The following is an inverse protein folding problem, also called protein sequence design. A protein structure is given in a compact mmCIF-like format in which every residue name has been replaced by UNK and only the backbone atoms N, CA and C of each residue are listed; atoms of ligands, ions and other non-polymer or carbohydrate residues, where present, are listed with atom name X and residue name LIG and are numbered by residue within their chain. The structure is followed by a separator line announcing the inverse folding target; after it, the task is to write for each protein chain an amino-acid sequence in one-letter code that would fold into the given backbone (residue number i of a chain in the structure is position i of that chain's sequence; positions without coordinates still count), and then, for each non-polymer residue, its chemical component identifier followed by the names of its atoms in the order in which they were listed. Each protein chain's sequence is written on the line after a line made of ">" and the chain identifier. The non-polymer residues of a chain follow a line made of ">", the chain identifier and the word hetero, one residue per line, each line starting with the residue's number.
data_IF_997009161499
#
_entry.id   IF_997009161499
#
_cell.length_a   1.000
_cell.length_b   1.000
_cell.length_c   1.000
_cell.angle_alpha   90.00
_cell.angle_beta   90.00
_cell.angle_gamma   90.00
#
_symmetry.space_group_name_H-M   'P 1'
#
loop_
_entity.id
_entity.type
_entity.pdbx_description
1 polymer ?
#
# COMPACT_ATOMS: atom_id res chain seq x y z
N UNK A 1 -7.24 -14.32 -23.73
CA UNK A 1 -8.74 -14.44 -24.33
C UNK A 1 -9.13 -14.63 -22.88
N UNK A 2 -10.25 -14.06 -22.37
CA UNK A 2 -10.78 -14.62 -21.34
C UNK A 2 -11.92 -14.99 -20.94
N UNK A 3 -11.12 -16.28 -20.03
CA UNK A 3 -12.23 -17.58 -19.84
C UNK A 3 -13.19 -16.89 -19.05
N UNK A 4 -14.55 -17.44 -19.18
CA UNK A 4 -15.72 -17.37 -18.44
C UNK A 4 -15.10 -18.50 -16.71
N UNK A 5 -15.82 -17.51 -15.97
CA UNK A 5 -15.37 -18.12 -14.79
C UNK A 5 -15.79 -18.98 -14.12
N UNK A 6 -16.68 -19.73 -14.41
CA UNK A 6 -16.88 -21.48 -14.56
C UNK A 6 -15.97 -22.79 -15.07
N UNK A 7 -15.23 -22.34 -15.82
CA UNK A 7 -13.97 -22.77 -17.02
C UNK A 7 -13.24 -22.58 -15.77
N UNK A 8 -12.36 -21.72 -15.42
CA UNK A 8 -11.86 -21.82 -14.48
C UNK A 8 -11.42 -21.96 -13.25
N UNK A 9 -12.60 -21.90 -12.44
CA UNK A 9 -13.43 -22.59 -11.01
C UNK A 9 -13.06 -24.50 -11.79
N UNK A 10 -13.40 -24.44 -12.49
CA UNK A 10 -13.29 -26.46 -12.76
C UNK A 10 -11.78 -26.77 -12.93
N UNK A 11 -10.89 -25.53 -13.68
CA UNK A 11 -10.00 -26.15 -13.49
C UNK A 11 -8.89 -25.84 -12.54
N UNK A 12 -9.43 -25.11 -11.40
CA UNK A 12 -8.23 -25.26 -10.53
C UNK A 12 -9.06 -26.64 -9.43
N UNK A 13 -9.73 -27.44 -9.55
CA UNK A 13 -10.28 -28.87 -8.82
C UNK A 13 -9.06 -29.87 -9.16
N UNK A 14 -8.91 -30.13 -10.46
CA UNK A 14 -7.87 -30.55 -10.02
C UNK A 14 -6.28 -30.56 -10.24
N UNK A 15 -6.22 -29.07 -10.58
CA UNK A 15 -4.71 -28.35 -10.25
C UNK A 15 -4.96 -28.47 -8.60
N UNK A 16 -5.80 -28.42 -7.99
CA UNK A 16 -5.97 -28.88 -5.88
C UNK A 16 -5.79 -30.00 -5.81
N UNK A 17 -6.09 -30.70 -6.61
CA UNK A 17 -5.78 -32.29 -6.31
C UNK A 17 -4.39 -33.23 -6.51
N UNK A 18 -3.67 -31.89 -7.04
CA UNK A 18 -2.20 -32.96 -7.49
C UNK A 18 -1.57 -33.17 -5.96
N UNK A 19 -0.68 -34.01 -5.63
CA UNK A 19 -0.21 -34.09 -4.26
C UNK A 19 1.21 -33.23 -4.25
N UNK A 20 1.66 -32.43 -5.53
CA UNK A 20 2.55 -31.36 -5.33
C UNK A 20 1.85 -30.13 -6.23
N UNK A 21 1.64 -29.31 -5.33
CA UNK A 21 0.99 -27.99 -6.51
C UNK A 21 1.79 -27.58 -7.82
N UNK A 22 1.37 -27.86 -8.80
CA UNK A 22 1.80 -27.08 -10.12
C UNK A 22 1.39 -25.45 -9.91
N UNK A 23 2.57 -24.57 -9.47
CA UNK A 23 2.04 -23.34 -9.10
C UNK A 23 2.14 -22.31 -10.07
N UNK A 24 2.73 -22.62 -11.28
CA UNK A 24 2.87 -22.19 -12.97
C UNK A 24 1.48 -22.33 -13.21
N UNK A 25 0.72 -23.61 -13.55
CA UNK A 25 -0.96 -23.56 -13.81
C UNK A 25 -1.79 -23.03 -12.86
N UNK A 26 -1.33 -22.87 -11.52
CA UNK A 26 -2.23 -21.99 -10.46
C UNK A 26 -2.48 -20.58 -10.87
N UNK A 27 -0.84 -20.43 -11.02
CA UNK A 27 -0.69 -18.61 -11.36
C UNK A 27 -1.60 -17.80 -12.39
N UNK A 28 -1.23 -19.52 -13.50
CA UNK A 28 -1.96 -18.79 -14.87
C UNK A 28 -3.32 -18.85 -14.50
N UNK A 29 -4.48 -19.61 -13.91
CA UNK A 29 -5.31 -19.47 -13.91
C UNK A 29 -6.08 -19.02 -12.71
N UNK A 30 -5.64 -18.25 -12.02
CA UNK A 30 -5.49 -17.02 -11.52
C UNK A 30 -5.44 -15.73 -12.30
N UNK A 31 -4.40 -15.60 -13.21
CA UNK A 31 -4.44 -14.25 -13.90
C UNK A 31 -5.72 -14.76 -15.08
N UNK A 32 -5.98 -15.61 -15.28
CA UNK A 32 -7.11 -16.14 -16.32
C UNK A 32 -8.37 -15.82 -15.62
N UNK A 33 -8.38 -15.38 -14.22
CA UNK A 33 -9.92 -15.31 -13.49
C UNK A 33 -10.66 -14.30 -14.05
N UNK A 34 -12.03 -13.75 -14.58
CA UNK A 34 -11.84 -12.88 -14.57
C UNK A 34 -13.40 -13.04 -13.74
N UNK A 35 -13.45 -12.31 -12.96
CA UNK A 35 -15.09 -12.36 -11.87
C UNK A 35 -16.34 -11.43 -12.63
N UNK A 36 -17.59 -11.95 -12.98
CA UNK A 36 -18.51 -11.29 -13.97
C UNK A 36 -19.01 -10.30 -12.84
N UNK A 37 -19.71 -9.43 -13.78
CA UNK A 37 -20.85 -8.36 -12.57
C UNK A 37 -21.92 -9.13 -11.72
N UNK A 38 -22.40 -10.03 -12.63
CA UNK A 38 -23.26 -10.87 -12.35
C UNK A 38 -22.89 -11.93 -11.77
N UNK A 39 -22.18 -12.03 -10.99
CA UNK A 39 -21.31 -13.40 -10.40
C UNK A 39 -22.67 -13.77 -9.67
N UNK A 40 -22.88 -15.52 -9.43
CA UNK A 40 -24.02 -15.72 -8.69
C UNK A 40 -23.47 -16.37 -7.14
N UNK A 41 -24.30 -16.45 -6.18
CA UNK A 41 -23.62 -17.12 -4.82
C UNK A 41 -23.11 -18.50 -5.27
N UNK A 42 -22.90 -19.45 -5.68
CA UNK A 42 -22.43 -20.63 -5.95
C UNK A 42 -21.05 -20.43 -6.60
N UNK A 43 -20.90 -19.23 -7.42
CA UNK A 43 -19.74 -18.95 -8.02
C UNK A 43 -18.74 -18.44 -7.30
N UNK A 44 -19.03 -17.47 -6.67
CA UNK A 44 -18.07 -16.77 -5.42
C UNK A 44 -17.87 -17.59 -4.32
N UNK A 45 -18.75 -18.80 -3.62
CA UNK A 45 -18.90 -19.29 -3.01
C UNK A 45 -17.52 -20.54 -3.05
N UNK A 46 -17.56 -21.25 -4.41
CA UNK A 46 -16.33 -21.90 -4.89
C UNK A 46 -15.29 -20.95 -5.02
N UNK A 47 -15.13 -20.48 -5.24
CA UNK A 47 -14.10 -19.02 -5.78
C UNK A 47 -13.43 -19.11 -4.19
N UNK A 48 -14.13 -18.73 -2.68
CA UNK A 48 -13.59 -18.10 -1.54
C UNK A 48 -13.18 -19.91 -1.04
N UNK A 49 -13.93 -20.96 -1.39
CA UNK A 49 -13.12 -22.08 -1.01
C UNK A 49 -12.28 -22.19 -2.01
N UNK A 50 -11.75 -22.30 -2.89
CA UNK A 50 -10.20 -21.95 -3.72
C UNK A 50 -9.73 -21.62 -3.11
N UNK A 51 -9.83 -20.17 -2.93
CA UNK A 51 -8.74 -19.18 -2.22
C UNK A 51 -8.59 -19.94 -0.67
N UNK A 52 -9.48 -20.30 -0.12
CA UNK A 52 -9.45 -20.55 1.79
C UNK A 52 -8.47 -21.76 1.65
N UNK A 53 -8.53 -22.57 0.56
CA UNK A 53 -7.13 -23.60 0.90
C UNK A 53 -5.97 -23.43 0.37
N UNK A 54 -5.95 -22.82 -0.07
CA UNK A 54 -4.63 -22.11 -0.39
C UNK A 54 -3.88 -21.54 0.68
N UNK A 55 -4.83 -20.66 0.70
CA UNK A 55 -4.33 -19.71 2.14
C UNK A 55 -4.53 -20.65 3.39
N UNK A 56 -4.61 -21.64 3.01
CA UNK A 56 -4.32 -23.07 4.48
C UNK A 56 -6.14 -22.65 5.93
N UNK A 57 -6.67 -21.69 5.06
CA UNK A 57 -7.80 -21.96 6.03
C UNK A 57 -8.31 -23.33 5.84
N UNK A 58 -8.89 -23.81 7.06
CA UNK A 58 -9.30 -25.19 7.29
C UNK A 58 -10.52 -25.64 6.75
N UNK A 59 -11.35 -24.75 7.15
CA UNK A 59 -12.92 -24.48 7.32
C UNK A 59 -13.52 -24.85 5.42
N UNK A 60 -12.64 -24.83 4.06
CA UNK A 60 -12.54 -24.63 3.32
C UNK A 60 -12.62 -26.65 2.95
N UNK A 61 -11.75 -27.73 3.40
CA UNK A 61 -11.21 -28.69 3.38
C UNK A 61 -10.04 -28.78 3.35
N UNK A 62 -9.49 -29.55 3.31
CA UNK A 62 -7.77 -29.94 3.33
C UNK A 62 -6.72 -29.17 2.53
N UNK A 63 -5.88 -28.36 3.32
CA UNK A 63 -5.17 -27.08 3.13
C UNK A 63 -4.23 -27.59 1.45
N UNK A 64 -3.84 -26.87 0.65
CA UNK A 64 -2.81 -27.36 -0.34
C UNK A 64 -1.57 -27.66 0.07
N UNK A 65 -0.98 -28.23 -0.03
CA UNK A 65 0.59 -28.36 1.10
C UNK A 65 1.47 -27.61 0.03
N UNK A 66 1.60 -26.47 0.33
CA UNK A 66 2.62 -25.60 -0.24
C UNK A 66 4.50 -26.13 -0.01
N UNK A 67 5.03 -26.26 -0.51
CA UNK A 67 6.85 -26.61 -0.31
C UNK A 67 7.21 -25.43 -0.65
N UNK A 68 7.62 -25.18 0.91
CA UNK A 68 7.92 -23.55 1.05
C UNK A 68 9.90 -23.73 0.06
N UNK A 69 10.34 -24.76 -0.23
CA UNK A 69 11.89 -25.38 -0.25
C UNK A 69 12.16 -25.79 -1.68
N UNK A 70 10.87 -25.84 -2.49
CA UNK A 70 11.05 -25.47 -3.50
C UNK A 70 11.11 -24.41 -4.31
N UNK A 71 10.53 -23.35 -4.02
CA UNK A 71 10.77 -22.18 -4.00
C UNK A 71 9.69 -21.07 -3.47
N UNK A 72 10.25 -20.54 -2.54
CA UNK A 72 9.55 -20.05 -1.39
C UNK A 72 8.52 -18.85 -2.37
N UNK A 73 9.44 -17.73 -3.34
CA UNK A 73 8.44 -16.85 -4.25
C UNK A 73 7.78 -17.34 -4.54
N UNK A 74 7.34 -18.65 -5.56
CA UNK A 74 6.43 -18.99 -6.15
C UNK A 74 5.01 -19.42 -5.36
N UNK A 75 5.77 -19.91 -3.72
CA UNK A 75 4.31 -20.50 -2.90
C UNK A 75 3.83 -18.64 -1.56
N UNK A 76 4.71 -17.98 -1.81
CA UNK A 76 4.52 -16.42 -1.12
C UNK A 76 3.24 -16.10 -2.33
N UNK A 77 3.63 -15.91 -3.92
CA UNK A 77 3.19 -15.14 -4.18
C UNK A 77 1.81 -16.08 -4.59
N UNK A 78 1.61 -17.15 -4.71
CA UNK A 78 0.88 -18.01 -4.72
C UNK A 78 -0.84 -17.41 -3.90
N UNK A 79 -0.18 -17.45 -2.76
CA UNK A 79 -0.68 -17.06 -1.62
C UNK A 79 -1.07 -15.86 -1.68
N UNK A 80 -0.37 -15.09 -1.61
CA UNK A 80 -0.59 -13.39 -2.03
C UNK A 80 -1.97 -12.77 -2.88
N UNK A 81 -2.12 -13.85 -4.44
CA UNK A 81 -2.66 -14.13 -5.31
C UNK A 81 -4.24 -14.80 -4.81
N UNK A 82 -4.12 -15.71 -3.51
CA UNK A 82 -5.32 -15.57 -3.67
C UNK A 82 -5.84 -14.92 -2.48
N UNK A 83 -4.88 -13.90 -1.33
CA UNK A 83 -5.68 -13.28 -0.62
C UNK A 83 -6.05 -12.13 -1.23
N UNK A 84 -5.36 -11.93 -2.54
CA UNK A 84 -5.98 -10.54 -3.28
C UNK A 84 -7.41 -11.07 -3.86
N UNK A 85 -7.64 -11.70 -4.50
CA UNK A 85 -9.28 -12.46 -4.62
C UNK A 85 -9.70 -12.03 -4.23
N UNK A 86 -9.04 -12.57 -3.09
CA UNK A 86 -10.68 -13.06 -1.83
C UNK A 86 -10.95 -11.35 -1.37
N UNK A 87 -9.80 -10.35 -1.25
CA UNK A 87 -10.23 -8.58 -1.09
C UNK A 87 -11.37 -8.35 -2.53
N UNK A 88 -10.43 -8.58 -3.04
CA UNK A 88 -11.28 -7.78 -4.65
C UNK A 88 -13.10 -8.01 -4.93
N UNK A 89 -12.98 -9.34 -4.28
CA UNK A 89 -14.62 -9.51 -3.85
C UNK A 89 -14.79 -8.62 -2.98
N UNK A 90 -14.40 -8.03 -2.31
CA UNK A 90 -14.89 -6.99 -1.33
C UNK A 90 -14.97 -5.82 -1.35
N UNK A 91 -13.60 -5.17 -2.30
CA UNK A 91 -13.72 -4.05 -2.58
C UNK A 91 -13.25 -3.84 -4.04
N UNK A 92 -14.09 -2.58 -4.71
CA UNK A 92 -13.90 -2.08 -5.75
C UNK A 92 -12.63 -1.72 -6.17
N UNK A 93 -11.57 -1.81 -6.36
CA UNK A 93 -9.95 -0.82 -6.47
C UNK A 93 -10.44 -0.05 -7.61
N UNK A 94 -11.25 -0.49 -8.74
CA UNK A 94 -11.35 0.61 -9.62
C UNK A 94 -12.68 1.70 -9.59
N UNK A 95 -12.75 1.88 -8.41
CA UNK A 95 -14.22 2.67 -7.70
C UNK A 95 -13.42 4.29 -8.04
N UNK A 96 -12.03 4.21 -7.63
CA UNK A 96 -11.14 5.95 -7.59
C UNK A 96 -11.26 6.41 -9.01
N UNK A 97 -11.11 5.06 -10.01
CA UNK A 97 -10.68 5.77 -11.64
C UNK A 97 -12.22 5.21 -12.09
N UNK A 98 -12.83 4.96 -11.50
CA UNK A 98 -14.44 5.27 -12.95
C UNK A 98 -14.88 6.42 -12.07
N UNK A 99 -14.64 6.97 -10.81
CA UNK A 99 -15.06 8.08 -10.47
C UNK A 99 -14.11 9.28 -11.15
N UNK A 100 -12.94 9.18 -10.83
CA UNK A 100 -11.98 10.32 -12.16
C UNK A 100 -12.87 10.53 -13.76
N UNK A 101 -13.10 9.16 -14.16
CA UNK A 101 -13.74 9.14 -15.86
C UNK A 101 -14.98 9.94 -15.61
N UNK A 102 -15.81 9.64 -14.55
CA UNK A 102 -17.29 10.34 -14.57
C UNK A 102 -16.75 11.64 -14.40
N UNK A 103 -16.15 12.01 -13.51
CA UNK A 103 -16.03 13.38 -12.88
C UNK A 103 -15.36 14.20 -14.66
N UNK A 104 -14.30 13.36 -14.98
CA UNK A 104 -13.45 14.65 -16.50
C UNK A 104 -14.71 14.28 -17.46
N UNK A 105 -15.49 13.37 -17.98
CA UNK A 105 -16.93 13.77 -18.39
C UNK A 105 -17.57 14.25 -18.60
N UNK A 106 -18.24 14.91 -16.92
CA UNK A 106 -18.72 15.44 -16.54
C UNK A 106 -18.34 16.92 -17.01
N UNK A 107 -16.95 17.26 -16.74
CA UNK A 107 -16.52 18.70 -17.21
C UNK A 107 -16.31 18.94 -18.46
N UNK A 108 -16.00 17.70 -19.01
CA UNK A 108 -15.97 17.78 -20.90
C UNK A 108 -17.50 18.39 -21.31
N UNK A 109 -18.44 17.41 -20.87
CA UNK A 109 -19.94 17.84 -20.89
C UNK A 109 -20.49 19.42 -20.74
N UNK A 110 -19.85 19.73 -19.29
CA UNK A 110 -19.98 21.02 -18.77
C UNK A 110 -19.36 22.30 -19.63
N UNK A 111 -18.34 22.14 -20.33
CA UNK A 111 -17.59 23.13 -21.00
C UNK A 111 -17.93 23.24 -22.86
N UNK A 112 -19.12 22.21 -22.92
CA UNK A 112 -19.22 21.85 -24.60
C UNK A 112 -17.95 21.11 -25.23
N UNK A 113 -17.27 20.48 -24.81
CA UNK A 113 -15.78 20.11 -25.32
C UNK A 113 -16.36 18.24 -25.80
N UNK A 114 -15.98 17.96 -26.63
CA UNK A 114 -16.25 16.23 -27.17
C UNK A 114 -15.33 15.54 -26.05
N UNK A 115 -16.26 14.80 -25.79
CA UNK A 115 -15.91 13.54 -25.30
C UNK A 115 -14.42 12.48 -25.81
N UNK A 116 -13.56 12.27 -25.81
CA UNK A 116 -12.56 11.89 -26.38
C UNK A 116 -13.38 10.21 -26.55
N UNK A 117 -12.93 9.78 -27.56
CA UNK A 117 -12.77 8.36 -27.76
C UNK A 117 -12.53 7.46 -27.03
N UNK A 118 -12.71 6.28 -26.47
CA UNK A 118 -12.30 5.33 -24.92
C UNK A 118 -12.12 5.92 -23.86
N UNK A 119 -12.77 7.63 -23.73
CA UNK A 119 -12.45 7.77 -22.49
C UNK A 119 -14.26 7.40 -21.91
N UNK A 120 -14.10 5.87 -21.19
CA UNK A 120 -14.90 5.48 -20.81
C UNK A 120 -14.20 4.23 -19.53
N UNK A 121 -15.33 3.53 -18.68
CA UNK A 121 -15.02 2.40 -17.86
C UNK A 121 -15.32 1.14 -18.24
N UNK A 122 -15.06 0.60 -19.79
CA UNK A 122 -15.51 -0.19 -20.22
C UNK A 122 -14.28 -0.91 -20.28
N UNK A 123 -12.80 -0.71 -20.06
CA UNK A 123 -11.50 -0.99 -20.16
C UNK A 123 -11.17 -2.04 -18.56
N UNK A 124 -12.34 -1.48 -17.56
CA UNK A 124 -11.71 -1.73 -16.11
C UNK A 124 -12.64 -2.80 -15.61
N UNK A 125 -12.18 -3.57 -14.91
CA UNK A 125 -13.11 -5.11 -14.50
C UNK A 125 -13.95 -4.23 -13.84
N UNK A 126 -15.11 -5.35 -14.03
CA UNK A 126 -17.03 -5.01 -14.30
C UNK A 126 -16.76 -4.67 -12.37
N UNK A 127 -17.99 -3.84 -11.96
CA UNK A 127 -18.34 -3.59 -10.52
C UNK A 127 -19.04 -4.94 -10.50
N UNK A 128 -18.65 -5.45 -8.88
CA UNK A 128 -19.93 -6.69 -8.95
C UNK A 128 -21.12 -6.66 -8.13
N UNK A 129 -22.17 -7.12 -8.52
CA UNK A 129 -23.15 -7.84 -7.65
C UNK A 129 -23.03 -8.48 -6.78
N UNK A 130 -23.12 -8.38 -5.53
CA UNK A 130 -22.73 -9.25 -4.15
C UNK A 130 -23.92 -9.88 -4.17
N UNK A 131 -24.18 -11.28 -4.26
CA UNK A 131 -24.88 -11.93 -4.37
C UNK A 131 -25.62 -12.74 -2.93
N UNK A 132 -24.95 -11.84 -1.83
CA UNK A 132 -25.03 -12.21 -0.49
C UNK A 132 -25.81 -11.34 0.34
N UNK A 133 -26.95 -11.86 1.29
CA UNK A 133 -27.42 -10.89 2.24
C UNK A 133 -26.46 -10.44 3.13
N UNK A 134 -26.29 -9.39 3.94
CA UNK A 134 -25.10 -9.34 5.12
C UNK A 134 -24.86 -10.71 6.17
N UNK A 135 -25.89 -11.10 6.59
CA UNK A 135 -25.37 -12.14 6.95
C UNK A 135 -24.67 -13.35 6.73
N UNK A 136 -24.90 -13.77 5.15
CA UNK A 136 -24.19 -15.12 4.18
C UNK A 136 -22.76 -14.01 3.72
N UNK A 137 -22.80 -12.82 3.77
CA UNK A 137 -21.33 -12.45 3.46
C UNK A 137 -20.69 -12.56 4.78
N UNK A 138 -21.40 -12.04 5.74
CA UNK A 138 -20.52 -12.17 7.01
C UNK A 138 -19.59 -13.61 7.56
N UNK A 139 -20.40 -14.55 6.95
CA UNK A 139 -20.18 -15.95 7.19
C UNK A 139 -19.14 -16.53 6.32
N UNK A 140 -19.62 -16.39 5.37
CA UNK A 140 -18.32 -16.65 3.95
C UNK A 140 -17.08 -15.75 3.95
N UNK A 141 -17.37 -14.44 4.77
CA UNK A 141 -15.51 -14.04 4.56
C UNK A 141 -15.19 -14.26 6.22
N UNK A 142 -15.51 -14.65 7.26
CA UNK A 142 -15.46 -14.95 8.28
C UNK A 142 -14.36 -15.76 8.57
N UNK A 143 -13.52 -17.02 7.69
CA UNK A 143 -12.57 -17.22 8.26
C UNK A 143 -11.29 -16.51 7.44
N UNK A 144 -11.66 -16.11 6.30
CA UNK A 144 -10.46 -14.52 5.95
C UNK A 144 -10.57 -13.94 7.39
N UNK A 145 -11.30 -13.14 7.83
CA UNK A 145 -11.27 -12.28 8.69
C UNK A 145 -10.03 -13.05 9.95
N UNK A 146 -10.34 -14.32 10.36
CA UNK A 146 -9.93 -14.69 11.69
C UNK A 146 -8.34 -15.12 10.97
N UNK A 147 -8.06 -15.51 10.05
CA UNK A 147 -6.68 -15.90 9.56
C UNK A 147 -6.19 -14.45 9.72
N UNK A 148 -6.69 -13.39 9.67
CA UNK A 148 -5.93 -11.42 9.13
C UNK A 148 -5.75 -11.80 10.50
N UNK A 149 -6.88 -11.72 11.66
CA UNK A 149 -6.71 -11.48 12.98
C UNK A 149 -5.35 -12.49 13.65
N UNK A 150 -5.04 -13.48 13.45
CA UNK A 150 -4.23 -14.54 13.74
C UNK A 150 -2.88 -13.87 13.10
N UNK A 151 -2.68 -13.18 11.76
CA UNK A 151 -1.87 -12.50 11.39
C UNK A 151 -1.10 -11.31 11.80
N UNK A 152 -2.23 -10.80 12.83
CA UNK A 152 -1.40 -9.72 13.72
C UNK A 152 -1.08 -9.52 15.43
N UNK A 153 -0.47 -11.52 15.54
CA UNK A 153 0.15 -11.16 16.18
C UNK A 153 1.36 -10.75 16.16
N UNK A 154 2.14 -11.20 14.99
CA UNK A 154 3.33 -10.74 13.97
C UNK A 154 3.29 -9.68 13.71
N UNK A 155 2.52 -8.96 13.04
CA UNK A 155 2.56 -7.59 12.06
C UNK A 155 1.17 -6.94 12.67
N UNK A 156 1.35 -6.25 13.77
CA UNK A 156 0.05 -5.41 14.42
C UNK A 156 -0.61 -4.21 13.66
N UNK A 157 -0.15 -4.11 12.60
CA UNK A 157 -0.35 -3.25 11.59
C UNK A 157 -1.14 -3.23 10.30
N UNK A 158 -1.15 -5.01 10.12
CA UNK A 158 -0.85 -5.94 8.78
C UNK A 158 -2.59 -5.58 8.24
N UNK A 159 -3.28 -5.49 9.22
CA UNK A 159 -4.89 -4.40 8.96
C UNK A 159 -5.12 -3.33 8.47
N UNK A 160 -3.99 -2.60 8.61
CA UNK A 160 -4.21 -1.46 8.47
C UNK A 160 -4.90 -1.31 6.45
N UNK A 161 -4.46 -1.46 5.65
CA UNK A 161 -4.24 -1.56 3.97
C UNK A 161 -6.18 -2.31 4.08
N UNK A 162 -5.87 -3.31 4.40
CA UNK A 162 -7.12 -4.12 4.51
C UNK A 162 -8.59 -3.25 4.98
N UNK A 163 -8.48 -2.65 5.88
CA UNK A 163 -9.72 -1.84 6.72
C UNK A 163 -9.83 -0.31 6.07
N UNK A 164 -8.62 0.03 5.45
CA UNK A 164 -8.71 0.94 4.86
C UNK A 164 -9.30 1.22 3.33
N UNK A 165 -8.71 -0.19 2.81
CA UNK A 165 -9.42 -0.23 1.08
C UNK A 165 -11.15 -0.57 1.32
N UNK A 166 -11.41 -1.45 1.78
CA UNK A 166 -12.96 -1.71 2.88
C UNK A 166 -13.92 -0.55 2.86
N UNK A 167 -13.35 0.45 4.03
CA UNK A 167 -13.64 2.06 4.33
C UNK A 167 -13.86 2.22 3.16
N UNK A 168 -13.24 2.34 2.40
CA UNK A 168 -13.06 3.69 0.90
C UNK A 168 -13.42 3.16 -0.01
N UNK A 169 -13.56 1.82 -0.68
CA UNK A 169 -13.73 1.02 -1.55
C UNK A 169 -14.26 -0.10 -1.36
N UNK A 170 -14.75 -0.22 -0.44
CA UNK A 170 -16.28 -1.76 -0.26
C UNK A 170 -16.94 -1.76 -0.44
N UNK A 171 -17.39 -3.17 -1.06
CA UNK A 171 -19.02 -3.00 -1.43
C UNK A 171 -19.82 -2.82 -0.15
N UNK A 172 -20.90 -2.36 -0.44
CA UNK A 172 -21.74 -2.01 0.99
C UNK A 172 -22.06 -2.93 1.90
N UNK A 173 -22.50 -4.17 1.42
CA UNK A 173 -22.56 -5.68 2.27
C UNK A 173 -20.98 -5.51 2.97
N UNK A 174 -19.90 -5.33 2.64
CA UNK A 174 -18.61 -5.75 3.69
C UNK A 174 -18.33 -4.80 4.27
N UNK A 175 -18.17 -3.37 4.11
CA UNK A 175 -18.52 -2.18 4.82
C UNK A 175 -18.76 -2.16 6.16
N UNK A 176 -19.67 -2.12 6.90
CA UNK A 176 -20.28 -2.83 7.87
C UNK A 176 -19.50 -3.91 9.13
N UNK A 177 -19.45 -5.15 8.02
CA UNK A 177 -18.91 -6.57 8.69
C UNK A 177 -17.37 -6.23 9.35
N UNK A 178 -16.51 -5.61 8.39
CA UNK A 178 -15.11 -5.42 8.57
C UNK A 178 -15.12 -4.04 9.30
N UNK A 179 -16.10 -3.19 9.65
CA UNK A 179 -16.01 -2.56 10.58
C UNK A 179 -16.23 -2.83 11.86
N UNK A 180 -17.03 -3.84 12.27
CA UNK A 180 -17.37 -4.75 13.15
C UNK A 180 -16.22 -5.91 13.38
N UNK A 181 -15.60 -6.03 12.59
CA UNK A 181 -14.51 -7.07 12.84
C UNK A 181 -13.34 -5.76 13.12
N UNK A 182 -12.94 -4.97 12.84
CA UNK A 182 -12.18 -3.56 13.52
C UNK A 182 -12.29 -3.64 14.74
N UNK A 183 -13.65 -3.18 14.97
CA UNK A 183 -13.91 -2.73 16.71
C UNK A 183 -13.96 -3.68 17.32
N UNK A 184 -14.11 -4.96 17.19
CA UNK A 184 -13.71 -6.23 17.90
C UNK A 184 -12.22 -6.54 18.34
N UNK A 185 -11.36 -5.99 17.39
CA UNK A 185 -10.13 -6.17 17.61
C UNK A 185 -9.26 -5.22 18.42
N UNK A 186 -9.91 -4.03 18.54
CA UNK A 186 -9.52 -2.86 19.43
C UNK A 186 -10.15 -3.26 20.38
N UNK A 187 -11.26 -3.63 20.93
CA UNK A 187 -12.18 -4.16 22.03
C UNK A 187 -11.24 -5.04 22.77
N UNK A 188 -10.36 -5.78 22.09
CA UNK A 188 -9.29 -7.26 23.09
C UNK A 188 -8.22 -6.91 22.48
N UNK A 189 -7.85 -5.65 22.29
CA UNK A 189 -6.58 -5.01 22.46
C UNK A 189 -5.85 -6.09 21.21
N UNK A 190 -5.80 -6.08 20.05
CA UNK A 190 -5.53 -6.76 19.03
C UNK A 190 -5.31 -6.08 18.06
N UNK A 191 -4.25 -5.87 17.47
CA UNK A 191 -3.44 -4.67 16.74
C UNK A 191 -3.09 -3.43 17.04
N UNK A 192 -3.11 -2.63 16.11
CA UNK A 192 -2.75 -0.55 16.52
C UNK A 192 -3.82 -0.13 17.84
N UNK A 193 -4.18 0.37 19.07
CA UNK A 193 -4.52 1.04 19.22
C UNK A 193 -5.30 2.09 18.64
N UNK A 194 -6.39 2.41 18.07
CA UNK A 194 -7.89 3.34 17.83
C UNK A 194 -7.32 3.24 16.46
N UNK A 195 -7.47 2.33 15.50
CA UNK A 195 -7.08 2.21 14.01
C UNK A 195 -9.03 2.23 13.44
N UNK A 196 -9.59 2.43 14.42
CA UNK A 196 -11.23 2.74 13.53
C UNK A 196 -11.17 4.19 13.58
N UNK A 197 -10.76 4.45 14.64
CA UNK A 197 -11.19 6.12 15.01
C UNK A 197 -10.32 6.76 13.34
N UNK A 198 -8.82 6.47 13.21
CA UNK A 198 -7.14 6.36 12.55
C UNK A 198 -8.36 6.54 10.91
N UNK A 199 -9.01 5.20 10.60
CA UNK A 199 -9.32 5.19 9.44
C UNK A 199 -10.24 6.64 8.81
N UNK A 200 -11.08 6.75 9.90
CA UNK A 200 -12.27 7.75 9.33
C UNK A 200 -11.37 8.93 9.52
N UNK A 201 -10.78 9.53 10.15
CA UNK A 201 -9.53 10.58 10.23
C UNK A 201 -8.58 10.78 8.96
N UNK A 202 -8.05 9.59 9.26
CA UNK A 202 -7.24 9.56 7.89
C UNK A 202 -7.60 10.02 6.36
N UNK A 203 -9.34 9.18 6.06
CA UNK A 203 -10.38 9.59 4.85
C UNK A 203 -10.76 11.12 5.19
N UNK A 204 -10.57 11.94 6.04
CA UNK A 204 -10.55 13.18 5.94
C UNK A 204 -9.98 14.14 5.61
N UNK A 205 -8.58 13.81 6.13
CA UNK A 205 -7.06 13.97 5.89
C UNK A 205 -6.89 14.15 4.67
N UNK A 206 -7.31 12.92 3.48
CA UNK A 206 -6.63 12.59 2.38
C UNK A 206 -7.84 13.73 1.89
N UNK A 207 -9.13 13.63 1.93
CA UNK A 207 -9.81 14.55 0.95
C UNK A 207 -9.57 15.77 1.04
N UNK A 208 -8.83 16.10 2.33
CA UNK A 208 -8.23 17.54 2.41
C UNK A 208 -7.08 17.58 1.85
N UNK A 209 -6.47 17.31 1.51
CA UNK A 209 -4.55 16.57 0.97
C UNK A 209 -5.38 16.98 -0.53
N UNK A 210 -6.41 15.89 -0.92
CA UNK A 210 -6.41 15.96 -2.71
C UNK A 210 -7.04 17.63 -3.08
N UNK A 211 -7.83 18.16 -2.19
CA UNK A 211 -8.60 19.86 -2.73
C UNK A 211 -7.85 20.52 -1.34
N UNK A 212 -6.12 20.82 -1.59
CA UNK A 212 -5.84 21.56 -0.87
C UNK A 212 -6.32 23.32 -0.85
N UNK A 213 -7.44 23.47 -0.03
CA UNK A 213 -7.79 24.95 -0.08
C UNK A 213 -6.99 25.93 1.04
N UNK A 214 -6.57 26.83 0.62
CA UNK A 214 -5.50 27.87 1.40
C UNK A 214 -5.99 27.72 2.69
N UNK A 215 -5.03 27.80 3.56
CA UNK A 215 -4.94 27.91 4.99
C UNK A 215 -4.14 29.12 5.38
N UNK A 216 -4.62 29.74 6.62
CA UNK A 216 -2.88 30.60 7.06
C UNK A 216 -2.54 29.79 8.06
N UNK A 217 -1.47 30.73 8.12
CA UNK A 217 -0.67 29.37 9.02
C UNK A 217 -0.99 29.56 10.19
N UNK A 218 -1.57 30.28 11.12
CA UNK A 218 -2.21 30.16 12.65
C UNK A 218 -3.63 29.20 12.13
N UNK A 219 -4.02 28.64 11.64
CA UNK A 219 -4.84 27.44 10.84
C UNK A 219 -3.87 26.75 10.57
N UNK A 220 -2.78 26.30 10.01
CA UNK A 220 -2.24 25.41 10.00
C UNK A 220 -1.45 24.97 11.26
N UNK A 221 -1.36 25.73 12.57
CA UNK A 221 -0.83 25.90 13.84
C UNK A 221 -2.04 24.99 14.65
N UNK A 222 -3.02 25.34 14.29
CA UNK A 222 -3.88 25.12 14.89
C UNK A 222 -4.96 23.76 14.52
N UNK A 223 -4.65 23.99 13.46
CA UNK A 223 -5.42 22.41 12.90
C UNK A 223 -4.91 21.29 12.44
N UNK A 224 -3.77 21.21 11.89
CA UNK A 224 -3.09 20.62 11.22
C UNK A 224 -1.64 19.80 12.13
N UNK A 225 -0.78 20.87 12.27
CA UNK A 225 0.57 20.74 13.15
C UNK A 225 0.38 19.93 14.91
N UNK A 226 -0.87 19.77 15.04
CA UNK A 226 -1.22 19.13 16.36
C UNK A 226 -1.23 17.46 16.01
N UNK A 227 -1.66 17.51 14.59
CA UNK A 227 -2.37 16.28 14.30
C UNK A 227 -0.72 15.42 13.61
N UNK A 228 0.65 15.71 13.45
CA UNK A 228 1.49 14.84 13.43
C UNK A 228 2.02 15.12 14.84
N UNK A 229 1.70 14.66 15.87
CA UNK A 229 1.83 14.56 17.24
C UNK A 229 0.97 13.28 17.19
N UNK A 230 0.15 13.17 16.67
CA UNK A 230 -1.07 11.91 16.64
C UNK A 230 -0.68 10.73 16.93
N UNK A 231 -0.38 9.79 17.88
CA UNK A 231 0.01 8.37 18.22
C UNK A 231 -0.32 7.41 17.30
N UNK A 232 -1.19 7.51 16.89
CA UNK A 232 -1.47 6.83 15.55
C UNK A 232 -0.88 6.87 14.21
N UNK A 233 -0.13 6.07 13.60
CA UNK A 233 0.62 7.09 12.11
C UNK A 233 0.24 6.86 10.86
N UNK A 234 -1.46 6.31 10.81
CA UNK A 234 -2.34 6.97 9.51
C UNK A 234 -2.80 8.19 9.67
N UNK A 235 -2.97 8.89 11.01
CA UNK A 235 -2.77 10.02 11.14
C UNK A 235 -2.23 10.91 10.98
N UNK A 236 -0.74 10.44 11.49
CA UNK A 236 0.28 11.51 11.40
C UNK A 236 0.69 11.48 10.11
N UNK A 237 0.19 10.68 9.77
CA UNK A 237 1.33 10.18 7.87
C UNK A 237 -0.30 10.92 7.17
N UNK A 238 -1.50 11.18 7.54
CA UNK A 238 -2.22 12.12 6.74
C UNK A 238 -2.31 13.36 7.01
N UNK A 239 -1.79 13.43 7.97
CA UNK A 239 -1.74 15.23 8.20
C UNK A 239 -0.13 15.70 7.58
N UNK A 240 0.92 15.02 7.39
CA UNK A 240 2.07 15.02 6.62
C UNK A 240 1.37 15.09 5.12
N UNK A 241 0.93 14.49 4.77
CA UNK A 241 0.38 14.66 3.11
C UNK A 241 -0.93 15.76 2.90
N UNK A 242 -1.35 16.03 4.10
CA UNK A 242 -2.71 17.48 3.72
C UNK A 242 -1.33 18.61 4.25
N UNK A 243 -0.26 18.65 5.09
CA UNK A 243 0.64 19.71 5.09
C UNK A 243 1.91 20.12 3.64
N UNK A 244 1.90 18.69 3.08
CA UNK A 244 2.96 18.60 1.87
C UNK A 244 2.01 19.35 0.60
N UNK A 245 0.70 18.82 0.49
CA UNK A 245 -0.50 19.07 -0.69
C UNK A 245 -0.18 21.32 -0.42
N UNK A 246 -0.22 21.40 0.56
CA UNK A 246 -0.61 23.17 1.20
C UNK A 246 1.12 23.27 0.83
N UNK A 247 1.63 23.12 1.34
CA UNK A 247 3.35 23.88 1.04
C UNK A 247 3.28 23.41 -1.00
N UNK A 248 3.33 22.65 -1.59
CA UNK A 248 3.15 22.24 -2.96
C UNK A 248 2.16 23.17 -4.09
N UNK A 249 0.71 23.74 -3.54
CA UNK A 249 0.02 24.67 -3.90
C UNK A 249 0.59 26.23 -3.55
N UNK A 250 1.54 26.42 -2.68
CA UNK A 250 2.06 27.24 -1.96
C UNK A 250 1.28 28.44 -1.46
N UNK A 251 0.44 27.95 -0.90
CA UNK A 251 -0.85 28.23 -0.11
C UNK A 251 -0.49 28.60 1.67
N UNK A 252 0.54 28.40 2.07
CA UNK A 252 0.81 28.60 3.33
C UNK A 252 1.39 29.86 2.86
N UNK A 253 1.77 30.67 1.88
CA UNK A 253 1.89 31.96 1.91
C UNK A 253 1.57 33.17 3.04
N UNK A 254 2.23 33.39 3.74
CA UNK A 254 1.67 34.41 5.06
C UNK A 254 3.21 35.03 5.84
N UNK A 255 3.63 35.74 5.90
CA UNK A 255 4.91 36.74 6.58
C UNK A 255 5.21 35.73 7.43
N UNK A 256 4.65 35.23 8.26
CA UNK A 256 4.75 34.62 9.59
C UNK A 256 5.44 32.98 9.31
N UNK A 257 4.44 32.06 8.57
CA UNK A 257 4.88 30.57 8.31
C UNK A 257 6.64 30.53 7.80
N UNK A 258 7.34 29.43 8.56
CA UNK A 258 8.87 28.99 8.21
C UNK A 258 8.89 28.76 7.09
N UNK A 259 9.70 28.80 6.17
CA UNK A 259 10.28 28.58 4.79
C UNK A 259 10.32 26.99 4.99
N UNK A 260 10.48 26.49 4.11
CA UNK A 260 10.32 24.81 3.12
C UNK A 260 11.18 24.10 4.18
N UNK A 261 12.67 24.79 4.02
CA UNK A 261 13.68 23.89 4.84
C UNK A 261 13.36 23.52 6.55
N UNK A 262 13.41 24.77 6.98
CA UNK A 262 12.95 25.06 8.61
C UNK A 262 11.73 23.74 8.62
N UNK A 263 10.42 23.97 7.60
CA UNK A 263 9.57 23.25 8.06
C UNK A 263 9.53 21.60 7.92
N UNK A 264 10.72 20.83 6.63
CA UNK A 264 10.76 20.04 6.65
C UNK A 264 11.98 19.23 7.80
N UNK A 265 12.91 19.84 8.15
CA UNK A 265 13.92 20.12 9.40
C UNK A 265 13.33 19.65 10.84
N UNK A 266 11.73 20.48 11.17
CA UNK A 266 10.47 19.91 11.93
C UNK A 266 10.04 18.88 12.11
N UNK A 267 9.84 18.26 10.73
CA UNK A 267 9.25 17.16 10.65
C UNK A 267 10.13 16.06 10.99
N UNK A 268 11.80 16.05 10.66
CA UNK A 268 12.85 15.51 11.16
C UNK A 268 13.01 15.46 12.52
N UNK A 269 12.50 16.32 13.16
CA UNK A 269 12.53 16.15 14.61
C UNK A 269 11.23 15.79 16.10
N UNK A 270 10.10 14.82 14.60
CA UNK A 270 9.19 14.72 15.33
C UNK A 270 9.30 13.49 16.32
N UNK A 271 9.36 12.59 17.82
CA UNK A 271 9.65 11.96 18.53
C UNK A 271 9.40 10.46 17.79
N UNK A 272 8.10 10.48 17.26
CA UNK A 272 7.09 9.28 16.96
C UNK A 272 6.69 9.52 15.35
N UNK A 273 6.60 8.57 14.71
CA UNK A 273 6.11 8.61 13.57
C UNK A 273 6.67 9.58 12.06
N UNK A 274 7.63 9.92 12.60
CA UNK A 274 8.63 10.68 11.79
C UNK A 274 8.80 10.21 10.65
N UNK A 275 8.95 8.83 9.86
CA UNK A 275 9.44 8.47 9.02
C UNK A 275 7.83 8.50 8.27
N UNK A 276 6.39 7.91 9.15
CA UNK A 276 5.24 8.00 8.41
C UNK A 276 5.24 9.49 7.72
N UNK A 277 4.79 10.31 8.96
CA UNK A 277 5.06 12.22 8.30
C UNK A 277 5.61 12.41 7.29
N UNK A 278 7.19 12.47 7.65
CA UNK A 278 7.86 12.42 6.33
C UNK A 278 7.69 11.79 4.87
N UNK A 279 7.23 10.73 4.91
CA UNK A 279 6.53 9.87 3.53
C UNK A 279 5.50 10.73 3.35
N UNK A 280 4.04 10.49 4.08
CA UNK A 280 2.79 11.96 4.06
C UNK A 280 3.32 12.84 3.04
N UNK A 281 4.28 13.56 4.01
CA UNK A 281 4.41 14.64 3.70
C UNK A 281 5.02 14.75 1.81
N UNK A 282 5.98 13.90 1.61
CA UNK A 282 6.70 13.87 0.08
C UNK A 282 5.21 13.09 -0.79
N UNK A 283 4.55 12.92 -0.47
CA UNK A 283 3.34 12.45 -1.27
C UNK A 283 2.26 13.05 -1.58
N UNK A 284 1.99 14.27 -0.56
CA UNK A 284 1.13 15.42 -0.43
C UNK A 284 1.63 16.14 -1.10
N UNK A 285 3.14 16.46 -1.84
CA UNK A 285 3.68 17.60 -2.20
C UNK A 285 4.37 17.67 -3.60
N UNK A 286 4.85 15.82 -3.60
CA UNK A 286 4.82 15.42 -5.54
C UNK A 286 3.03 15.32 -5.97
N UNK A 287 2.92 16.70 -6.47
CA UNK A 287 1.62 16.56 -7.52
C UNK A 287 1.74 15.95 -8.64
N UNK A 288 3.00 15.46 -9.13
CA UNK A 288 3.27 14.91 -10.82
C UNK A 288 4.09 13.27 -10.40
N UNK A 289 4.23 12.66 -9.33
CA UNK A 289 4.06 11.45 -9.10
C UNK A 289 5.51 11.07 -9.31
N UNK A 290 6.39 11.75 -8.86
CA UNK A 290 7.94 11.86 -8.92
C UNK A 290 8.82 11.50 -7.91
N UNK A 291 7.36 10.93 -6.51
CA UNK A 291 8.12 11.14 -5.37
C UNK A 291 9.25 12.31 -4.60
N UNK A 292 10.25 12.01 -4.16
CA UNK A 292 11.45 12.83 -3.91
C UNK A 292 12.09 13.52 -4.91
N UNK A 293 12.12 13.38 -5.91
CA UNK A 293 12.98 13.89 -7.03
C UNK A 293 11.86 15.24 -7.23
N UNK A 294 10.75 15.95 -6.51
CA UNK A 294 9.84 16.93 -6.40
C UNK A 294 10.02 17.47 -5.52
N UNK A 295 10.98 17.08 -4.74
CA UNK A 295 12.09 18.08 -3.40
C UNK A 295 13.10 18.66 -3.68
N UNK A 296 13.27 17.08 -4.76
CA UNK A 296 15.13 17.62 -4.98
C UNK A 296 14.89 19.06 -6.35
N UNK A 297 14.05 19.22 -7.25
CA UNK A 297 13.74 20.15 -8.13
C UNK A 297 13.32 21.40 -7.74
N UNK A 298 12.80 21.04 -6.27
CA UNK A 298 12.39 22.70 -5.76
C UNK A 298 13.44 23.60 -5.57
N UNK A 299 13.44 24.64 -6.36
CA UNK A 299 14.10 26.00 -6.07
C UNK A 299 14.10 26.38 -4.84
N UNK A 300 13.08 26.48 -3.46
CA UNK A 300 13.11 27.01 -2.50
C UNK A 300 14.31 26.10 -1.85
N UNK A 301 14.17 25.25 -1.90
CA UNK A 301 15.54 23.81 -1.36
C UNK A 301 16.80 24.07 -1.66
N UNK A 302 16.56 24.09 -2.99
CA UNK A 302 18.41 24.45 -3.60
C UNK A 302 18.25 25.65 -2.93
N UNK A 303 18.03 27.15 -3.14
CA UNK A 303 18.16 28.33 -2.66
C UNK A 303 18.41 28.50 -0.81
N UNK A 304 17.99 27.48 -0.42
CA UNK A 304 18.25 27.34 1.11
C UNK A 304 19.58 26.29 1.52
N UNK A 305 20.06 25.91 0.38
CA UNK A 305 21.43 24.79 1.01
C UNK A 305 20.67 23.77 1.27
N UNK A 306 19.12 23.25 0.84
CA UNK A 306 18.96 22.13 2.40
C UNK A 306 19.49 20.81 1.30
N UNK A 307 19.95 19.98 2.42
CA UNK A 307 20.58 18.54 2.26
C UNK A 307 19.33 17.83 2.52
N UNK A 308 19.22 17.55 1.25
CA UNK A 308 17.46 16.42 1.07
C UNK A 308 18.54 14.93 1.86
N UNK A 309 19.41 14.34 1.31
CA UNK A 309 20.11 13.19 1.86
C UNK A 309 20.25 12.93 2.79
N UNK A 310 20.98 14.46 3.67
CA UNK A 310 20.84 14.21 5.21
C UNK A 310 19.41 14.06 6.09
N UNK A 311 18.44 14.69 5.61
CA UNK A 311 17.34 14.70 5.88
C UNK A 311 16.82 13.50 5.98
N UNK A 312 16.34 12.97 4.90
CA UNK A 312 16.04 11.28 4.49
C UNK A 312 16.90 10.58 6.05
N UNK A 313 17.83 10.65 5.90
CA UNK A 313 18.58 10.21 7.02
C UNK A 313 18.20 10.18 8.61
N UNK A 314 17.90 11.29 8.78
CA UNK A 314 17.29 11.97 9.91
C UNK A 314 15.93 11.63 9.87
N UNK A 315 15.41 11.88 8.93
CA UNK A 315 13.63 11.03 9.16
C UNK A 315 13.47 9.33 9.43
N UNK A 316 14.19 8.84 8.82
CA UNK A 316 15.19 7.19 9.31
C UNK A 316 15.12 6.98 10.46
N UNK A 317 14.58 6.75 11.70
CA UNK A 317 14.78 6.38 12.68
C UNK A 317 15.30 4.79 12.71
N UNK A 318 16.74 4.48 13.48
CA UNK A 318 17.27 3.22 13.45
C UNK A 318 16.35 2.54 14.46
N UNK A 319 16.13 1.33 13.68
CA UNK A 319 14.94 0.49 14.35
C UNK A 319 13.64 0.88 13.99
N UNK A 320 13.22 1.22 13.53
CA UNK A 320 11.69 1.71 13.05
C UNK A 320 11.68 1.73 11.47
N UNK A 321 10.97 0.17 11.69
CA UNK A 321 10.29 0.15 10.21
C UNK A 321 8.81 0.50 10.55
N UNK A 322 8.52 1.86 9.55
CA UNK A 322 7.59 2.17 9.59
C UNK A 322 6.44 1.42 8.91
N UNK A 323 5.29 1.17 9.16
CA UNK A 323 4.37 0.21 8.69
C UNK A 323 3.91 0.71 7.77
N UNK A 324 3.54 -0.39 6.60
CA UNK A 324 2.68 0.22 5.76
C UNK A 324 1.42 1.36 5.57
N UNK A 325 0.91 2.16 5.16
CA UNK A 325 -0.03 3.33 5.76
C UNK A 325 -0.52 3.43 4.46
N UNK A 326 -2.00 3.35 4.10
CA UNK A 326 -2.13 3.21 2.75
C UNK A 326 -2.91 4.25 2.20
N UNK A 327 -2.90 5.21 3.36
CA UNK A 327 -2.99 6.80 2.61
C UNK A 327 -2.18 7.75 2.44
N UNK A 328 -0.77 6.97 2.97
CA UNK A 328 0.18 8.01 2.46
C UNK A 328 1.73 6.83 2.82
N UNK A 329 2.13 7.18 1.47
CA UNK A 329 3.54 6.13 1.49
C UNK A 329 4.25 6.19 2.26
N UNK A 330 5.06 5.39 3.40
CA UNK A 330 5.96 5.51 4.11
C UNK A 330 7.31 5.97 3.42
N UNK A 331 8.04 6.78 4.31
CA UNK A 331 9.03 7.47 3.36
C UNK A 331 10.04 6.24 2.69
N UNK A 332 9.97 5.18 3.69
CA UNK A 332 11.27 4.09 2.72
C UNK A 332 10.58 3.88 1.00
N UNK A 333 9.64 4.05 0.96
CA UNK A 333 8.66 3.84 -0.37
C UNK A 333 9.65 4.74 -1.57
N UNK A 334 8.93 6.22 -1.08
CA UNK A 334 10.01 7.00 -1.89
C UNK A 334 11.74 6.94 -2.10
N UNK A 335 12.14 6.29 -0.64
CA UNK A 335 13.17 6.58 -0.40
C UNK A 335 14.59 5.72 -1.80
N UNK A 336 13.12 4.15 -1.36
CA UNK A 336 14.20 2.83 -2.73
C UNK A 336 13.92 3.16 -4.54
N UNK A 337 12.80 4.25 -4.39
CA UNK A 337 12.34 4.33 -5.70
C UNK A 337 13.59 5.52 -6.17
N UNK A 338 13.79 6.12 -5.33
CA UNK A 338 14.71 7.41 -5.81
C UNK A 338 16.21 7.24 -5.78
N UNK A 339 16.89 6.14 -4.93
CA UNK A 339 18.14 6.11 -4.86
C UNK A 339 18.56 4.45 -5.42
N UNK A 340 17.69 4.05 -6.11
CA UNK A 340 17.67 2.93 -6.89
C UNK A 340 19.35 2.47 -7.70
N UNK A 341 19.35 3.80 -8.40
CA UNK A 341 20.86 3.66 -9.65
C UNK A 341 21.61 4.46 -8.48
N UNK A 342 21.65 4.95 -6.99
CA UNK A 342 23.21 5.72 -6.52
C UNK A 342 23.38 4.86 -5.26
N UNK A 343 24.59 3.74 -5.70
CA UNK A 343 25.13 2.95 -4.39
C UNK A 343 25.75 3.46 -3.59
N UNK A 344 26.33 4.70 -3.56
CA UNK A 344 26.38 5.76 -2.60
C UNK A 344 25.66 6.01 -1.09
N UNK A 345 24.73 6.48 -1.93
CA UNK A 345 23.47 6.58 -0.43
C UNK A 345 23.01 5.16 -0.37
N UNK A 346 23.10 4.00 -0.84
CA UNK A 346 22.57 2.60 -0.86
C UNK A 346 23.47 2.71 0.03
N UNK A 347 24.79 2.56 0.01
CA UNK A 347 25.91 2.29 0.99
C UNK A 347 26.11 3.11 2.32
N UNK A 348 25.72 4.29 2.70
CA UNK A 348 25.15 5.10 3.69
C UNK A 348 24.20 4.86 4.44
N UNK A 349 22.63 4.30 3.90
CA UNK A 349 22.00 3.66 4.46
C UNK A 349 22.52 2.40 5.16
N UNK A 350 23.41 1.56 4.77
CA UNK A 350 23.82 0.14 5.50
C UNK A 350 24.49 0.53 6.12
N UNK A 351 25.27 1.87 6.73
CA UNK A 351 26.32 2.32 7.63
C UNK A 351 25.56 3.36 8.84
N UNK A 352 24.36 3.63 8.18
CA UNK A 352 22.91 3.97 9.07
C UNK A 352 22.10 3.21 9.77
N UNK A 353 22.40 1.72 9.73
CA UNK A 353 21.42 1.05 10.01
C UNK A 353 20.53 0.38 9.21
N UNK A 354 19.86 0.93 8.34
CA UNK A 354 18.93 0.90 7.54
C UNK A 354 19.12 0.03 6.56
N UNK A 355 19.42 -1.65 6.66
CA UNK A 355 20.11 -2.65 5.72
C UNK A 355 18.68 -3.16 4.81
N UNK A 356 17.57 -3.37 5.42
CA UNK A 356 16.73 -3.45 4.95
C UNK A 356 16.23 -2.45 4.12
N UNK A 357 16.18 -1.16 4.19
CA UNK A 357 15.98 -0.26 3.59
C UNK A 357 17.02 -0.07 2.00
N UNK A 358 17.84 -0.37 2.48
CA UNK A 358 19.11 -0.60 1.81
C UNK A 358 19.24 -1.14 0.51
N UNK A 359 18.65 -2.98 0.84
CA UNK A 359 18.25 -4.03 0.22
C UNK A 359 17.33 -3.44 -0.87
N UNK A 360 16.45 -2.77 -0.49
CA UNK A 360 15.12 -2.34 -1.81
C UNK A 360 15.09 -1.60 -2.43
N UNK A 361 16.37 -0.59 -1.87
CA UNK A 361 16.70 0.43 -3.18
C UNK A 361 17.76 -0.19 -4.07
N UNK A 362 18.98 -1.16 -3.21
CA UNK A 362 19.80 -2.25 -4.60
C UNK A 362 19.35 -3.17 -5.31
N UNK A 363 17.82 -4.07 -5.01
CA UNK A 363 17.67 -4.68 -5.91
C UNK A 363 16.33 -4.24 -6.90
N UNK A 364 15.79 -2.70 -6.75
CA UNK A 364 14.61 -2.21 -7.53
C UNK A 364 14.98 -2.61 -8.81
N UNK A 365 16.37 -2.29 -9.71
CA UNK A 365 16.29 -2.58 -10.81
C UNK A 365 16.69 -3.77 -11.06
N UNK A 366 15.43 -4.37 -12.25
CA UNK A 366 16.36 -5.79 -12.46
C UNK A 366 17.24 -5.88 -13.79
N UNK A 367 18.28 -5.21 -13.70
CA UNK A 367 19.29 -4.76 -13.95
C UNK A 367 20.81 -4.33 -13.26
N UNK A 368 22.18 -4.89 -13.47
CA UNK A 368 23.30 -3.94 -13.23
C UNK A 368 23.53 -2.44 -13.56
N UNK A 369 23.58 -2.19 -12.15
CA UNK A 369 24.08 -0.51 -11.75
C UNK A 369 25.53 -0.80 -11.32
N UNK A 370 26.07 0.52 -12.34
CA UNK A 370 27.24 0.84 -11.86
C UNK A 370 27.70 0.93 -10.35
N UNK A 371 28.71 0.33 -9.72
CA UNK A 371 29.02 0.70 -8.25
C UNK A 371 27.65 -0.05 -7.47
N UNK A 372 27.16 -1.13 -7.85
CA UNK A 372 26.18 -1.34 -6.59
C UNK A 372 26.61 -2.66 -6.50
N UNK A 373 27.20 -3.70 -7.00
CA UNK A 373 27.80 -5.25 -7.04
C UNK A 373 28.74 -5.11 -5.36
N UNK A 374 29.55 -4.07 -5.26
CA UNK A 374 30.21 -4.31 -4.05
C UNK A 374 28.81 -3.60 -2.52
N UNK A 375 28.09 -3.23 -2.95
CA UNK A 375 26.97 -2.90 -2.03
C UNK A 375 26.30 -4.33 -2.01
N UNK A 376 26.01 -4.80 -2.38
CA UNK A 376 25.33 -6.20 -2.88
C UNK A 376 25.91 -7.27 -2.06
N UNK A 377 27.07 -7.00 -2.12
CA UNK A 377 28.27 -7.88 -1.09
C UNK A 377 28.04 -7.92 0.55
N UNK A 378 27.78 -6.21 0.45
CA UNK A 378 28.18 -5.96 1.90
C UNK A 378 26.26 -6.70 2.40
N UNK A 379 25.49 -6.12 2.11
CA UNK A 379 23.95 -6.93 2.14
C UNK A 379 24.02 -8.26 2.29
N UNK A 380 24.64 -8.79 1.13
CA UNK A 380 24.81 -10.64 0.88
C UNK A 380 25.18 -10.94 2.71
N UNK A 381 26.08 -10.30 3.67
CA UNK A 381 26.71 -10.71 4.59
C UNK A 381 26.07 -9.96 5.92
N UNK A 382 24.63 -9.46 5.54
CA UNK A 382 23.96 -8.99 6.46
C UNK A 382 23.56 -9.95 7.54
N UNK A 383 23.58 -10.17 9.12
CA UNK A 383 23.28 -10.85 9.46
C UNK A 383 21.30 -11.38 9.58
N UNK A 384 20.44 -10.33 9.12
CA UNK A 384 19.25 -10.74 8.41
C UNK A 384 18.89 -11.62 7.54
N UNK A 385 18.37 -13.23 7.64
CA UNK A 385 18.69 -13.69 6.76
C UNK A 385 17.66 -13.00 5.05
N UNK A 386 16.17 -12.40 5.43
CA UNK A 386 15.91 -12.27 4.38
C UNK A 386 16.28 -10.87 3.20
N UNK A 387 16.81 -10.31 4.49
CA UNK A 387 18.38 -9.04 3.83
C UNK A 387 19.23 -10.21 2.67
N UNK A 388 20.09 -10.50 3.13
CA UNK A 388 21.31 -11.56 2.92
C UNK A 388 20.95 -12.35 2.22
N UNK A 389 19.62 -13.02 1.75
CA UNK A 389 18.77 -13.93 0.57
C UNK A 389 18.47 -12.96 -0.45
N UNK A 390 18.14 -12.12 -0.31
CA UNK A 390 17.55 -11.18 -1.76
C UNK A 390 18.60 -10.54 -2.26
N UNK A 391 19.69 -9.84 -1.34
CA UNK A 391 20.73 -9.55 -2.24
C UNK A 391 21.76 -10.48 -2.72
N UNK A 392 21.61 -11.76 -2.20
CA UNK A 392 22.72 -13.16 -2.87
C UNK A 392 21.94 -12.95 -4.27
N UNK A 393 20.22 -13.34 -3.86
CA UNK A 393 19.72 -14.01 -5.36
C UNK A 393 19.96 -12.93 -6.32
N UNK A 394 20.05 -11.31 -6.02
CA UNK A 394 20.39 -10.18 -7.37
C UNK A 394 21.31 -10.30 -7.56
N UNK A 395 22.24 -10.53 -6.62
CA UNK A 395 24.08 -10.89 -7.48
C UNK A 395 24.24 -11.86 -8.42
N UNK A 396 23.53 -12.80 -7.95
CA UNK A 396 23.61 -14.08 -9.02
C UNK A 396 22.99 -14.03 -10.36
N UNK A 397 22.05 -13.27 -10.34
CA UNK A 397 21.13 -13.12 -11.12
C UNK A 397 21.65 -11.79 -12.15
N UNK A 398 22.56 -11.16 -11.93
CA UNK A 398 22.94 -10.09 -12.86
C UNK A 398 24.41 -9.49 -12.82
N UNK A 399 25.47 -10.07 -11.55
CA UNK A 399 26.34 -9.60 -11.52
C UNK A 399 27.25 -11.21 -11.53
#
# INVERSE_FOLDING_TARGET
>A
MTKPIQEVLDAFEPALAAPVPDYDTLIGLFRALVVPADVTAGDLTRLYTVCYRLLGIATAGPPVPLEPHLSEWRAGHLVAVAADVVERTMVDRNATTRAWIARRIERLRARGRPIPEGLDDSQLPPRLVIPFDARTAAERIRPYLDRQEANLATEPAGHFKFCWDVARLGYPVFQPIVHCWAEGLEARGIGVPGTVAAIGTAGILLDRAEKAEPLSWSECQRDVLPLLDDPHPMVAAGAGRWLGALCAAGVLGYPDAPDLATLLNRLAEHPVNRAAIAGGFVNGFDTSGRGLASLTDDGRLAAAGFDLDDWIVACLAPDDTPPYIPNAQALWFHVHEHYAADPAFVARLIDHGHAWIAMMCATEIDDPVEGMGPVLERLAADPAPDVAGTARRHLARHY
#
